data_IF_162137465198
#
_entry.id   IF_162137465198
#
_cell.length_a   1.000
_cell.length_b   1.000
_cell.length_c   1.000
_cell.angle_alpha   90.00
_cell.angle_beta   90.00
_cell.angle_gamma   90.00
#
_symmetry.space_group_name_H-M   'P 1'
#
loop_
_entity.id
_entity.type
_entity.pdbx_description
1 polymer ?
#
# COMPACT_ATOMS: atom_id res chain seq x y z
N UNK A 1 -9.51 -15.33 -8.43
CA UNK A 1 -10.27 -13.95 -8.94
C UNK A 1 -11.43 -14.79 -10.62
N UNK A 2 -10.67 -14.91 -11.88
CA UNK A 2 -11.74 -16.07 -12.78
C UNK A 2 -13.04 -16.88 -12.89
N UNK A 3 -12.19 -17.44 -12.03
CA UNK A 3 -13.27 -18.80 -10.74
C UNK A 3 -14.00 -18.42 -10.11
N UNK A 4 -13.90 -17.18 -9.63
CA UNK A 4 -15.06 -17.07 -8.46
C UNK A 4 -15.91 -16.32 -9.31
N UNK A 5 -15.40 -15.42 -10.52
CA UNK A 5 -16.32 -14.81 -11.51
C UNK A 5 -17.83 -13.52 -10.48
N UNK A 6 -17.13 -13.27 -9.21
CA UNK A 6 -18.29 -11.92 -8.44
C UNK A 6 -17.80 -10.75 -8.04
N UNK A 7 -18.37 -9.54 -8.60
CA UNK A 7 -17.97 -8.42 -8.78
C UNK A 7 -17.46 -7.48 -7.64
N UNK A 8 -18.22 -8.66 -6.33
CA UNK A 8 -17.90 -8.22 -5.08
C UNK A 8 -16.61 -8.66 -4.29
N UNK A 9 -15.78 -9.47 -5.07
CA UNK A 9 -14.87 -10.23 -5.21
C UNK A 9 -13.11 -9.26 -5.55
N UNK A 10 -12.29 -9.06 -4.71
CA UNK A 10 -11.11 -8.51 -4.80
C UNK A 10 -9.98 -9.29 -4.38
N UNK A 11 -8.89 -8.55 -4.64
CA UNK A 11 -7.25 -8.68 -4.21
C UNK A 11 -6.92 -7.67 -3.46
N UNK A 12 -6.66 -8.56 -2.18
CA UNK A 12 -5.66 -7.55 -1.16
C UNK A 12 -4.51 -7.68 -1.58
N UNK A 13 -3.56 -6.36 -1.72
CA UNK A 13 -2.38 -6.05 -1.93
C UNK A 13 -1.89 -5.69 -0.59
N UNK A 14 -0.33 -6.38 0.05
CA UNK A 14 -0.32 -5.89 1.17
C UNK A 14 1.38 -5.58 1.03
N UNK A 15 2.00 -4.20 1.53
CA UNK A 15 3.02 -3.86 1.29
C UNK A 15 4.53 -4.85 1.93
N UNK A 16 3.96 -5.22 3.21
CA UNK A 16 4.64 -6.05 3.50
C UNK A 16 5.42 -7.05 2.37
N UNK A 17 4.69 -7.79 2.23
CA UNK A 17 4.88 -8.94 0.98
C UNK A 17 5.89 -8.16 -0.33
N UNK A 18 5.61 -7.29 -0.99
CA UNK A 18 5.97 -6.18 -1.91
C UNK A 18 7.48 -6.35 -1.66
N UNK A 19 7.69 -5.51 0.12
CA UNK A 19 8.80 -5.19 -0.36
C UNK A 19 9.74 -6.47 0.57
N UNK A 20 9.35 -7.48 0.60
CA UNK A 20 9.77 -8.29 1.22
C UNK A 20 10.23 -9.86 0.35
N UNK A 21 9.73 -9.58 -0.49
CA UNK A 21 9.41 -10.27 -1.96
C UNK A 21 9.17 -10.47 -3.52
N UNK A 22 7.57 -9.73 -3.34
CA UNK A 22 7.23 -10.01 -4.71
C UNK A 22 7.62 -8.94 -5.77
N UNK A 23 8.14 -7.80 -5.24
CA UNK A 23 8.80 -6.75 -5.51
C UNK A 23 7.98 -5.85 -6.11
N UNK A 24 8.68 -4.49 -7.14
CA UNK A 24 8.15 -3.38 -7.77
C UNK A 24 7.35 -4.26 -9.15
N UNK A 25 7.56 -5.00 -9.21
CA UNK A 25 6.93 -5.69 -10.44
C UNK A 25 5.06 -5.85 -10.85
N UNK A 26 4.42 -6.27 -9.51
CA UNK A 26 3.26 -6.26 -9.33
C UNK A 26 2.30 -5.23 -9.75
N UNK A 27 3.30 -4.03 -9.60
CA UNK A 27 2.35 -2.40 -10.27
C UNK A 27 2.35 -2.74 -11.52
N UNK A 28 3.06 -3.48 -12.31
CA UNK A 28 2.41 -3.49 -13.74
C UNK A 28 1.94 -4.77 -14.31
N UNK A 29 1.33 -5.62 -13.27
CA UNK A 29 0.65 -6.68 -13.62
C UNK A 29 -1.03 -6.40 -14.23
N UNK A 30 -1.58 -6.75 -14.73
CA UNK A 30 -3.00 -6.27 -15.56
C UNK A 30 -3.52 -6.84 -14.41
N UNK A 31 -3.49 -7.37 -13.51
CA UNK A 31 -4.52 -7.41 -12.44
C UNK A 31 -4.34 -6.72 -11.37
N UNK A 32 -3.58 -5.46 -11.36
CA UNK A 32 -4.18 -4.47 -10.67
C UNK A 32 -5.37 -3.90 -10.22
N UNK A 33 -5.91 -3.68 -11.82
CA UNK A 33 -7.47 -3.60 -11.91
C UNK A 33 -8.48 -4.14 -10.59
N UNK A 34 -8.24 -5.79 -10.35
CA UNK A 34 -8.59 -6.27 -9.48
C UNK A 34 -8.55 -6.00 -7.96
N UNK A 35 -7.47 -5.17 -7.56
CA UNK A 35 -6.92 -4.92 -6.67
C UNK A 35 -8.07 -3.52 -5.69
N UNK A 36 -8.32 -4.10 -4.17
CA UNK A 36 -9.78 -3.73 -3.74
C UNK A 36 -9.94 -3.07 -2.01
N UNK A 37 -8.59 -3.66 -1.93
CA UNK A 37 -7.69 -2.95 -0.79
C UNK A 37 -6.44 -3.04 -0.82
N UNK A 38 -5.54 -2.25 0.04
CA UNK A 38 -4.00 -2.50 0.48
C UNK A 38 -3.87 -1.67 1.81
N UNK A 39 -3.38 -3.27 2.07
CA UNK A 39 -2.49 -2.64 3.47
C UNK A 39 -0.91 -2.45 3.66
N UNK A 40 -0.65 -1.55 4.82
CA UNK A 40 0.69 -1.03 4.55
C UNK A 40 1.77 -1.08 5.56
N UNK A 41 2.38 -1.24 5.61
CA UNK A 41 3.52 -1.77 6.68
C UNK A 41 5.42 -1.33 5.99
N UNK A 42 6.17 -1.31 6.77
CA UNK A 42 7.46 -1.74 6.28
C UNK A 42 7.71 -2.94 6.24
N UNK A 43 9.34 -3.32 5.91
CA UNK A 43 9.43 -4.69 5.51
C UNK A 43 9.50 -5.38 7.23
N UNK A 44 9.64 -4.66 8.04
CA UNK A 44 9.71 -5.16 9.25
C UNK A 44 8.12 -5.34 10.14
N UNK A 45 6.91 -5.57 9.48
CA UNK A 45 5.59 -5.19 9.44
C UNK A 45 5.39 -3.71 10.92
N UNK A 46 6.10 -2.94 10.71
CA UNK A 46 6.40 -1.61 11.69
C UNK A 46 5.35 -0.56 10.92
N UNK A 47 5.37 0.35 11.66
CA UNK A 47 4.04 1.02 10.95
C UNK A 47 5.20 2.43 9.65
N UNK A 48 4.63 3.14 9.17
CA UNK A 48 5.16 3.78 7.65
C UNK A 48 5.63 4.67 8.59
N UNK A 49 7.14 5.12 7.88
CA UNK A 49 7.75 6.21 8.47
C UNK A 49 8.38 7.09 7.59
N UNK A 50 8.96 8.02 7.43
CA UNK A 50 9.56 8.90 6.37
C UNK A 50 10.87 7.85 6.12
N UNK A 51 11.01 8.00 4.90
CA UNK A 51 11.65 7.00 4.10
C UNK A 51 11.27 6.82 2.36
N UNK A 52 11.91 5.76 2.21
CA UNK A 52 11.95 5.44 0.39
C UNK A 52 11.07 4.28 -0.22
N UNK A 53 10.88 3.51 0.94
CA UNK A 53 10.28 2.02 0.56
C UNK A 53 8.38 1.97 0.64
N UNK A 54 7.86 2.79 1.56
CA UNK A 54 6.32 2.94 1.43
C UNK A 54 6.46 4.09 0.31
N UNK A 55 7.15 5.10 0.26
CA UNK A 55 6.40 6.14 -0.94
C UNK A 55 6.55 5.53 -2.43
N UNK A 56 7.75 4.49 -2.86
CA UNK A 56 7.96 3.98 -3.97
C UNK A 56 6.73 2.88 -3.85
N UNK A 57 6.08 2.57 -2.74
CA UNK A 57 4.65 1.28 -3.18
C UNK A 57 3.73 2.25 -3.13
N UNK A 58 3.17 3.58 -2.75
CA UNK A 58 2.20 4.57 -3.18
C UNK A 58 2.23 4.93 -4.41
N UNK A 59 3.85 5.41 -4.89
CA UNK A 59 4.01 5.84 -6.41
C UNK A 59 3.56 4.56 -7.37
N UNK A 60 3.87 3.34 -6.71
CA UNK A 60 3.30 2.64 -7.87
C UNK A 60 2.18 1.89 -7.65
N UNK A 61 1.82 1.76 -6.60
CA UNK A 61 0.13 2.15 -6.50
C UNK A 61 -0.72 3.42 -7.36
N UNK A 62 -0.22 4.32 -6.97
CA UNK A 62 -0.80 5.33 -7.97
C UNK A 62 -1.27 5.55 -9.70
N UNK A 63 0.46 4.74 -9.95
CA UNK A 63 1.11 4.73 -11.48
C UNK A 63 -0.21 3.45 -12.03
N UNK A 64 -0.13 2.58 -11.18
CA UNK A 64 -0.98 1.33 -11.98
C UNK A 64 -2.56 1.86 -11.69
N UNK A 65 -2.81 3.25 -11.22
CA UNK A 65 -4.41 3.32 -11.12
C UNK A 65 -5.46 3.56 -10.12
N UNK A 66 -4.52 2.83 -8.96
CA UNK A 66 -5.14 2.53 -7.68
C UNK A 66 -6.02 3.75 -7.04
N UNK A 67 -7.00 3.69 -6.76
CA UNK A 67 -7.73 4.92 -6.29
C UNK A 67 -8.73 4.46 -5.06
N UNK A 68 -8.41 3.36 -4.44
CA UNK A 68 -9.30 2.88 -3.56
C UNK A 68 -8.82 3.36 -1.68
N UNK A 69 -9.33 2.07 -0.58
CA UNK A 69 -8.98 2.91 0.61
C UNK A 69 -7.30 1.95 0.93
N UNK A 70 -6.29 2.20 1.30
CA UNK A 70 -5.28 2.10 2.32
C UNK A 70 -5.77 1.76 3.35
N UNK A 71 -5.12 0.57 4.34
CA UNK A 71 -5.00 0.62 5.86
C UNK A 71 -4.07 0.79 6.43
N UNK A 72 -3.55 0.73 7.42
CA UNK A 72 -1.85 1.09 8.49
C UNK A 72 -2.05 -0.37 9.04
N UNK A 73 -1.35 -1.31 8.10
CA UNK A 73 -1.72 -3.14 8.92
C UNK A 73 -0.08 -3.15 9.51
N UNK A 74 0.21 -2.78 10.77
CA UNK A 74 1.65 -2.47 11.39
C UNK A 74 1.89 -3.15 12.82
N UNK A 75 2.77 -3.36 13.66
CA UNK A 75 2.71 -3.84 14.82
C UNK A 75 3.15 -2.33 15.35
N UNK A 76 2.39 -1.69 16.54
CA UNK A 76 2.93 -0.69 16.79
C UNK A 76 3.21 -0.53 18.35
N UNK A 77 4.37 -0.12 19.22
CA UNK A 77 4.67 0.17 20.13
C UNK A 77 4.15 0.55 21.13
N UNK A 78 4.00 2.24 20.22
CA UNK A 78 3.00 3.25 21.18
C UNK A 78 2.38 3.93 20.09
N UNK A 79 0.69 3.16 19.72
CA UNK A 79 0.20 3.37 19.28
C UNK A 79 -0.40 4.95 19.05
N UNK A 80 -0.58 5.33 20.34
CA UNK A 80 -1.21 6.94 19.91
C UNK A 80 -0.60 7.73 19.34
N UNK A 81 1.18 7.82 19.79
CA UNK A 81 1.97 8.47 19.66
C UNK A 81 2.49 8.13 18.21
N UNK A 82 2.28 6.62 17.45
CA UNK A 82 2.89 6.26 16.09
C UNK A 82 2.01 6.25 14.97
N UNK A 83 0.82 6.13 15.30
CA UNK A 83 -0.43 6.06 14.32
C UNK A 83 -0.59 7.91 14.12
N UNK A 84 -1.25 8.72 14.26
CA UNK A 84 -1.14 9.72 13.82
C UNK A 84 0.01 10.10 12.84
N UNK A 85 1.55 10.01 12.72
CA UNK A 85 2.66 9.88 12.19
C UNK A 85 2.71 9.22 11.09
N UNK A 86 2.55 7.52 11.15
CA UNK A 86 2.30 7.11 9.94
C UNK A 86 1.02 7.39 9.18
N UNK A 87 0.27 7.92 9.54
CA UNK A 87 -1.35 8.96 8.67
C UNK A 87 -1.04 9.80 7.81
N UNK A 88 0.09 10.93 8.49
CA UNK A 88 1.01 11.81 8.25
C UNK A 88 1.26 11.75 6.94
N UNK A 89 2.48 10.84 7.10
CA UNK A 89 3.57 10.55 5.96
C UNK A 89 2.62 10.07 4.90
N UNK A 90 1.61 8.73 4.90
CA UNK A 90 1.36 8.31 4.04
C UNK A 90 0.32 9.48 3.08
N UNK A 91 -0.25 10.20 3.86
CA UNK A 91 -1.00 11.49 2.72
C UNK A 91 -0.13 12.44 2.50
N UNK A 92 0.76 12.99 3.00
CA UNK A 92 2.36 13.13 2.31
C UNK A 92 2.62 12.62 0.91
N UNK A 93 3.11 11.22 1.17
CA UNK A 93 3.71 10.58 0.48
C UNK A 93 2.65 10.60 -0.81
N UNK A 94 1.15 10.06 -0.71
CA UNK A 94 0.25 10.18 -1.96
C UNK A 94 0.08 11.55 -2.63
N UNK A 95 -0.18 12.58 -1.59
CA UNK A 95 0.13 13.66 -2.33
C UNK A 95 1.40 14.24 -3.22
N UNK A 96 2.79 13.76 -3.19
CA UNK A 96 3.67 13.79 -3.32
C UNK A 96 4.03 12.89 -4.20
N UNK A 97 3.07 12.21 -4.72
CA UNK A 97 2.77 11.06 -5.87
C UNK A 97 1.92 11.68 -7.00
N UNK A 98 1.15 12.14 -6.63
CA UNK A 98 0.14 13.32 -6.93
C UNK A 98 1.11 14.55 -8.22
N UNK A 99 1.98 14.62 -7.73
CA UNK A 99 2.77 16.48 -8.17
C UNK A 99 3.95 15.84 -9.47
N UNK A 100 3.57 14.63 -10.03
CA UNK A 100 4.62 14.45 -10.89
C UNK A 100 3.90 14.66 -12.48
#
# INVERSE_FOLDING_TARGET
MKQLNRRNVGIGLDSYHVLTGEGPGVYRSEHMRLVRHVHMSDENRRPPTPGESQAAVLAGLRAAGYDARIAIEARFDDFDAEAPAALAFLRECWVRSGAL
#
